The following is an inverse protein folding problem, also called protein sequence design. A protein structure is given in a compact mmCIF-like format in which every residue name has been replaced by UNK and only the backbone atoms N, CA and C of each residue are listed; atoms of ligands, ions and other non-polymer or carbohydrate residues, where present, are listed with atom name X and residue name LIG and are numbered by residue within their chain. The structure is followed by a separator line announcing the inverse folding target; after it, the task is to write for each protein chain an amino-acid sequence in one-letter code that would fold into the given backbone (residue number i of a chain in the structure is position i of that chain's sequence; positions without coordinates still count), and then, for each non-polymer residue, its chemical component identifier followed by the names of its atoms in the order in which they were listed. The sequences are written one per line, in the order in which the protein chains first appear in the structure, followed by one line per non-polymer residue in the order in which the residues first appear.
data_IF_087677462771
#
_entry.id   IF_087677462771
#
_cell.length_a   1.000
_cell.length_b   1.000
_cell.length_c   1.000
_cell.angle_alpha   90.00
_cell.angle_beta   90.00
_cell.angle_gamma   90.00
#
_symmetry.space_group_name_H-M   'P 1'
#
loop_
_entity.id
_entity.type
_entity.pdbx_description
1 polymer ?
#
# COMPACT_ATOMS: atom_id res chain seq x y z
N UNK A 1 7.21 30.74 23.33
CA UNK A 1 5.26 31.00 23.02
C UNK A 1 5.61 29.20 23.54
N UNK A 2 4.05 28.38 23.92
CA UNK A 2 4.03 27.39 24.26
C UNK A 2 3.84 26.73 22.88
N UNK A 3 4.49 25.89 22.54
CA UNK A 3 4.19 24.72 21.48
C UNK A 3 2.76 23.81 21.57
N UNK A 4 1.66 24.37 21.30
CA UNK A 4 0.44 23.51 21.22
C UNK A 4 0.27 22.50 20.56
N UNK A 5 0.30 21.17 21.54
CA UNK A 5 0.08 20.11 21.55
C UNK A 5 -0.93 19.41 21.07
N UNK A 6 -0.81 19.41 19.30
CA UNK A 6 -2.32 19.19 18.47
C UNK A 6 -2.17 17.52 18.68
N UNK A 7 -3.13 17.08 18.91
CA UNK A 7 -3.36 16.00 19.16
C UNK A 7 -3.42 14.87 18.01
N UNK A 8 -2.57 14.09 17.77
CA UNK A 8 -2.73 13.21 16.24
C UNK A 8 -3.97 12.58 16.31
N UNK A 9 -4.56 12.16 15.50
CA UNK A 9 -6.36 11.69 14.82
C UNK A 9 -5.59 10.66 14.05
N UNK A 10 -6.53 9.93 13.97
CA UNK A 10 -6.50 9.04 12.83
C UNK A 10 -7.75 8.13 13.17
N UNK A 11 -8.86 7.94 11.99
CA UNK A 11 -9.99 7.09 11.71
C UNK A 11 -9.37 5.78 11.14
N UNK A 12 -7.96 5.10 11.22
CA UNK A 12 -7.69 4.28 10.42
C UNK A 12 -7.41 2.90 11.31
N UNK A 13 -6.79 3.04 12.51
CA UNK A 13 -6.16 2.09 13.37
C UNK A 13 -5.89 3.19 14.68
N UNK A 14 -6.00 1.96 15.38
CA UNK A 14 -5.59 2.49 16.93
C UNK A 14 -5.55 0.87 17.79
N UNK A 15 -5.08 0.93 19.01
CA UNK A 15 -4.60 -0.32 19.98
C UNK A 15 -5.02 0.20 21.14
N UNK A 16 -5.53 -0.75 21.91
CA UNK A 16 -5.58 -1.11 23.19
C UNK A 16 -4.86 -2.51 24.10
N UNK A 17 -4.26 -2.59 25.41
CA UNK A 17 -3.70 -3.70 26.15
C UNK A 17 -4.42 -4.68 25.25
N UNK A 18 -5.62 -5.10 24.81
CA UNK A 18 -6.63 -6.02 24.81
C UNK A 18 -6.89 -5.88 22.92
N UNK A 19 -6.79 -5.12 22.39
CA UNK A 19 -7.19 -4.90 21.34
C UNK A 19 -6.72 -4.26 19.86
N UNK A 20 -6.59 -4.47 19.13
CA UNK A 20 -6.15 -3.69 17.99
C UNK A 20 -7.05 -3.58 16.98
N UNK A 21 -7.69 -2.43 16.19
CA UNK A 21 -8.77 -2.09 15.45
C UNK A 21 -8.42 -1.67 14.32
N UNK A 22 -8.56 -2.09 13.46
CA UNK A 22 -8.64 -1.28 12.12
C UNK A 22 -9.52 -1.23 10.88
N UNK A 23 -10.18 0.18 11.17
CA UNK A 23 -10.96 0.70 9.93
C UNK A 23 -12.29 0.15 10.84
N UNK A 24 -12.61 -0.13 11.84
CA UNK A 24 -13.87 -0.40 12.88
C UNK A 24 -13.66 -1.68 12.89
N UNK A 25 -12.47 -2.71 12.30
CA UNK A 25 -12.78 -4.25 12.58
C UNK A 25 -11.81 -4.27 13.82
N UNK A 26 -11.95 -5.57 15.01
CA UNK A 26 -10.93 -6.08 15.62
C UNK A 26 -9.81 -7.38 14.75
N UNK A 27 -8.97 -6.63 14.80
CA UNK A 27 -7.59 -7.68 13.88
C UNK A 27 -7.52 -9.19 14.39
N UNK A 28 -7.52 -9.10 15.52
CA UNK A 28 -7.35 -10.59 15.67
C UNK A 28 -8.47 -11.78 15.75
N UNK A 29 -10.15 -11.08 15.73
CA UNK A 29 -11.49 -11.47 15.34
C UNK A 29 -11.94 -11.46 14.45
N UNK A 30 -11.36 -10.23 13.86
CA UNK A 30 -11.92 -9.99 12.56
C UNK A 30 -11.43 -10.28 10.95
N UNK A 31 -10.31 -10.11 10.94
CA UNK A 31 -9.28 -9.55 10.07
C UNK A 31 -8.77 -11.71 9.82
N UNK A 32 -7.41 -11.54 11.10
CA UNK A 32 -6.55 -12.43 10.85
C UNK A 32 -7.51 -13.95 10.48
N UNK A 33 -7.16 -14.73 9.26
CA UNK A 33 -8.09 -16.05 9.03
C UNK A 33 -9.24 -15.93 8.02
N UNK A 34 -9.89 -14.15 8.26
CA UNK A 34 -11.28 -14.12 7.77
C UNK A 34 -10.64 -13.21 6.21
N UNK A 35 -9.91 -12.24 6.36
CA UNK A 35 -9.36 -11.45 5.10
C UNK A 35 -8.09 -11.88 4.39
N UNK A 36 -7.96 -12.50 2.92
CA UNK A 36 -6.46 -11.96 2.56
C UNK A 36 -5.68 -10.63 2.42
N UNK A 37 -4.44 -10.68 2.01
CA UNK A 37 -3.40 -9.62 2.23
C UNK A 37 -4.38 -8.85 1.30
N UNK A 38 -4.97 -8.82 0.12
CA UNK A 38 -5.47 -7.88 -0.71
C UNK A 38 -6.61 -7.36 -0.25
N UNK A 39 -7.69 -8.49 0.49
CA UNK A 39 -9.08 -7.89 0.74
C UNK A 39 -8.40 -6.62 2.25
N UNK A 40 -7.82 -7.00 2.76
CA UNK A 40 -6.98 -6.08 4.09
C UNK A 40 -6.60 -5.00 3.11
N UNK A 41 -5.68 -5.14 2.17
CA UNK A 41 -5.12 -3.60 1.60
C UNK A 41 -5.89 -2.97 1.14
N UNK A 42 -7.42 -3.34 0.07
CA UNK A 42 -8.71 -2.84 -0.02
C UNK A 42 -9.06 -1.91 0.84
N UNK A 43 -9.76 -2.89 2.04
CA UNK A 43 -10.11 -2.18 3.40
C UNK A 43 -9.22 -1.02 3.54
N UNK A 44 -7.47 -1.47 3.88
CA UNK A 44 -7.01 0.35 4.09
C UNK A 44 -6.87 1.30 3.61
N UNK A 45 -7.23 1.02 2.04
CA UNK A 45 -7.32 2.36 1.05
C UNK A 45 -8.65 2.85 1.42
N UNK A 46 -9.90 2.04 1.10
CA UNK A 46 -10.93 2.27 0.74
C UNK A 46 -12.08 2.45 2.27
N UNK A 47 -11.97 2.17 3.56
CA UNK A 47 -12.17 1.93 4.40
C UNK A 47 -13.76 0.84 3.76
N UNK A 48 -13.67 0.34 3.55
CA UNK A 48 -14.51 -0.79 3.42
C UNK A 48 -13.98 -2.29 2.99
N UNK A 49 -14.63 -3.65 3.07
CA UNK A 49 -14.33 -4.25 2.56
C UNK A 49 -14.68 -4.72 1.03
N UNK A 50 -14.16 -5.62 0.31
CA UNK A 50 -14.70 -5.61 -0.75
C UNK A 50 -15.53 -7.19 -0.96
N UNK A 51 -16.58 -6.87 -2.45
CA UNK A 51 -17.10 -7.91 -2.80
C UNK A 51 -16.19 -8.84 -3.09
N UNK A 52 -16.67 -9.57 -3.35
CA UNK A 52 -15.76 -10.89 -3.54
C UNK A 52 -15.36 -10.62 -5.26
N UNK A 53 -16.10 -9.75 -6.03
CA UNK A 53 -15.93 -9.95 -7.58
C UNK A 53 -14.73 -8.71 -7.63
N UNK A 54 -14.68 -7.61 -6.66
CA UNK A 54 -13.74 -6.90 -6.20
C UNK A 54 -12.47 -7.09 -5.88
N UNK A 55 -12.48 -7.93 -4.85
CA UNK A 55 -11.31 -8.69 -4.41
C UNK A 55 -10.76 -9.63 -5.35
N UNK A 56 -11.43 -10.41 -6.26
CA UNK A 56 -10.82 -10.96 -7.57
C UNK A 56 -9.85 -10.35 -8.41
N UNK A 57 -10.51 -9.00 -8.75
CA UNK A 57 -10.25 -8.04 -9.49
C UNK A 57 -8.67 -7.48 -8.48
N UNK A 58 -9.09 -6.82 -7.52
CA UNK A 58 -8.20 -6.14 -7.08
C UNK A 58 -6.69 -7.02 -6.55
N UNK A 59 -7.35 -8.29 -6.18
CA UNK A 59 -6.30 -9.26 -6.20
C UNK A 59 -5.06 -9.21 -7.19
N UNK A 60 -5.89 -9.14 -8.54
CA UNK A 60 -5.12 -9.66 -9.74
C UNK A 60 -4.47 -8.24 -10.07
N UNK A 61 -4.65 -7.19 -10.21
CA UNK A 61 -4.19 -5.75 -10.14
C UNK A 61 -2.54 -5.97 -9.30
N UNK A 62 -3.18 -6.43 -7.94
CA UNK A 62 -1.67 -6.40 -7.15
C UNK A 62 -0.74 -7.55 -7.45
N UNK A 63 -1.42 -8.55 -8.19
CA UNK A 63 -0.28 -9.75 -8.56
C UNK A 63 0.53 -8.96 -9.88
N UNK A 64 -0.24 -7.84 -10.52
CA UNK A 64 0.65 -7.84 -11.62
C UNK A 64 1.44 -6.72 -11.22
N UNK A 65 1.40 -5.83 -10.03
CA UNK A 65 2.26 -4.92 -9.90
C UNK A 65 3.87 -5.64 -9.05
N UNK A 66 3.95 -6.86 -8.88
CA UNK A 66 4.47 -7.60 -7.88
C UNK A 66 6.07 -7.53 -8.59
N UNK A 67 5.82 -8.06 -9.63
CA UNK A 67 6.79 -8.12 -10.69
C UNK A 67 7.15 -7.73 -12.24
N UNK A 68 8.30 -7.05 -12.88
CA UNK A 68 8.04 -6.81 -14.40
C UNK A 68 9.54 -7.32 -14.50
N UNK A 69 10.29 -7.57 -14.20
CA UNK A 69 11.77 -7.78 -14.26
C UNK A 69 12.36 -7.15 -13.75
N UNK A 70 13.45 -7.02 -14.64
CA UNK A 70 14.98 -5.71 -14.32
C UNK A 70 14.51 -4.06 -14.46
N UNK A 71 13.58 -3.71 -13.72
CA UNK A 71 12.93 -2.53 -13.80
C UNK A 71 14.10 -1.80 -13.19
N UNK A 72 14.20 -0.52 -13.89
CA UNK A 72 15.26 0.48 -12.88
C UNK A 72 14.98 0.83 -11.77
N UNK A 73 14.05 0.77 -10.96
CA UNK A 73 14.03 0.39 -9.22
C UNK A 73 14.23 -1.05 -8.96
N UNK A 74 14.02 -1.86 -9.70
CA UNK A 74 14.83 -3.06 -9.16
C UNK A 74 16.62 -2.79 -9.22
N UNK A 75 16.89 -2.55 -10.51
CA UNK A 75 18.33 -2.02 -10.63
C UNK A 75 18.89 -1.10 -9.55
N UNK A 76 18.17 -0.42 -9.35
CA UNK A 76 18.55 0.51 -7.96
C UNK A 76 18.99 0.36 -6.94
N UNK A 77 17.81 -0.77 -6.36
CA UNK A 77 17.37 -1.35 -4.71
C UNK A 77 18.63 -2.06 -5.29
N UNK A 78 19.09 -3.26 -6.07
CA UNK A 78 20.42 -3.92 -6.08
C UNK A 78 21.46 -3.51 -6.30
N UNK A 79 21.73 -1.89 -6.75
CA UNK A 79 23.11 -1.41 -7.05
C UNK A 79 23.34 -0.48 -5.57
N UNK A 80 21.94 -0.14 -4.45
CA UNK A 80 22.26 -0.02 -3.22
C UNK A 80 22.37 -0.96 -2.12
N UNK A 81 21.92 -2.20 -2.55
CA UNK A 81 22.40 -3.50 -1.75
C UNK A 81 23.75 -4.16 -1.92
N UNK A 82 24.46 -3.92 -3.19
CA UNK A 82 25.74 -4.02 -3.06
C UNK A 82 26.88 -3.38 -2.53
N UNK A 83 26.44 -1.88 -2.28
CA UNK A 83 27.14 -0.89 -1.26
C UNK A 83 27.26 -1.65 0.27
N UNK A 84 25.94 -1.89 0.49
CA UNK A 84 25.58 -2.26 2.04
C UNK A 84 24.70 -3.22 2.31
N UNK A 85 25.27 -4.84 1.96
CA UNK A 85 24.05 -5.56 2.56
C UNK A 85 23.22 -5.93 3.75
N UNK A 86 24.11 -4.98 4.63
CA UNK A 86 23.15 -5.04 5.83
C UNK A 86 22.25 -3.91 6.29
N UNK A 87 22.26 -3.18 5.20
CA UNK A 87 21.37 -1.81 5.06
C UNK A 87 20.24 -2.63 4.58
N UNK A 88 19.41 -3.36 4.08
CA UNK A 88 18.31 -4.30 3.36
C UNK A 88 17.18 -2.74 3.35
N UNK A 89 17.01 -2.50 4.15
CA UNK A 89 15.26 -1.57 4.22
C UNK A 89 16.09 -0.32 3.37
N UNK A 90 17.64 -0.22 3.10
CA UNK A 90 18.01 1.53 2.65
C UNK A 90 17.75 1.26 1.11
N UNK A 91 18.37 -0.52 0.94
CA UNK A 91 18.23 -0.44 -1.07
C UNK A 91 16.51 -0.74 -1.30
N UNK A 92 15.90 -1.54 0.07
CA UNK A 92 14.30 -1.38 -0.44
C UNK A 92 13.73 0.14 -0.91
N UNK A 93 13.93 0.84 0.11
CA UNK A 93 13.83 2.61 0.13
C UNK A 93 14.26 2.92 -1.48
N UNK A 94 15.40 2.62 -1.73
CA UNK A 94 15.99 3.61 -3.06
C UNK A 94 15.53 3.08 -4.54
N UNK A 95 14.68 1.56 -4.42
CA UNK A 95 14.12 1.30 -5.86
C UNK A 95 12.48 1.99 -5.25
N UNK A 96 11.63 2.16 -4.17
CA UNK A 96 10.68 2.95 -4.06
C UNK A 96 10.82 4.30 -4.79
N UNK A 97 12.10 4.85 -4.14
CA UNK A 97 12.19 6.56 -4.16
C UNK A 97 12.37 6.79 -5.87
N UNK A 98 12.32 5.34 -6.58
CA UNK A 98 12.08 5.69 -8.19
C UNK A 98 11.22 6.11 -8.87
N UNK A 99 9.94 5.71 -7.76
CA UNK A 99 8.61 5.72 -8.37
C UNK A 99 8.02 6.98 -8.69
N UNK A 100 7.62 7.24 -9.99
CA UNK A 100 6.61 8.26 -10.02
C UNK A 100 5.65 8.74 -11.11
N UNK A 101 5.76 9.86 -11.63
CA UNK A 101 4.60 10.25 -13.26
C UNK A 101 4.93 8.92 -14.23
N UNK A 102 6.19 8.86 -14.96
CA UNK A 102 6.56 8.14 -15.97
C UNK A 102 6.32 6.67 -15.17
N UNK A 103 7.21 5.86 -14.40
CA UNK A 103 7.06 4.58 -13.53
C UNK A 103 6.01 4.56 -12.63
N UNK A 104 4.88 3.84 -12.85
CA UNK A 104 3.72 3.75 -11.89
C UNK A 104 2.86 3.92 -11.91
N UNK A 105 3.19 5.55 -12.16
CA UNK A 105 2.52 6.53 -12.17
C UNK A 105 1.54 6.76 -13.74
N UNK A 106 1.71 5.99 -14.37
CA UNK A 106 0.78 6.18 -16.00
C UNK A 106 -0.59 5.27 -15.13
N UNK A 107 -0.84 4.18 -14.25
CA UNK A 107 -2.16 3.60 -14.10
C UNK A 107 -2.89 5.05 -13.51
N UNK A 108 -2.19 6.00 -12.88
CA UNK A 108 -3.05 6.89 -12.30
C UNK A 108 -3.36 8.19 -13.61
N UNK A 109 -2.44 8.42 -14.21
CA UNK A 109 -3.18 9.01 -15.91
C UNK A 109 -4.44 8.47 -16.28
N UNK A 110 -4.19 6.73 -16.35
CA UNK A 110 -4.88 6.08 -17.31
C UNK A 110 -6.34 6.06 -16.62
N UNK A 111 -6.24 6.56 -15.39
CA UNK A 111 -7.42 6.37 -15.03
C UNK A 111 -8.14 7.47 -14.53
N UNK A 112 -7.72 8.49 -14.52
CA UNK A 112 -8.23 10.08 -14.92
C UNK A 112 -8.82 9.79 -16.65
N UNK A 113 -7.90 9.65 -17.80
CA UNK A 113 -8.39 9.83 -18.90
C UNK A 113 -9.84 8.97 -18.98
N UNK A 114 -9.63 7.62 -18.19
CA UNK A 114 -10.85 6.97 -18.85
C UNK A 114 -12.03 7.52 -17.59
N UNK A 115 -11.89 7.97 -16.78
CA UNK A 115 -13.04 8.62 -15.86
C UNK A 115 -13.45 9.95 -16.25
N UNK A 116 -12.30 10.72 -17.19
CA UNK A 116 -12.87 12.20 -17.69
C UNK A 116 -13.86 12.05 -19.12
N UNK A 117 -13.54 10.74 -19.81
CA UNK A 117 -14.33 10.43 -21.18
C UNK A 117 -15.66 9.52 -20.71
N UNK A 118 -15.91 9.22 -19.73
CA UNK A 118 -17.30 8.28 -19.45
C UNK A 118 -18.35 9.88 -18.91
N UNK A 119 -19.59 9.56 -19.71
CA UNK A 119 -20.38 10.63 -19.49
C UNK A 119 -21.28 10.69 -18.03
#
# INVERSE_FOLDING_TARGET
MARETRTLRTDIAWSTPDQINVRGHDLANEILGHMTLADYSFLQLTGRTPSADEGRVYNAILMTLVEHGLTPSALAARLTYIGAPEALQAAVAAGLCGLGSVFVGSTETSAKMLTDAVP
#
